data_IF_902024728816
#
_entry.id   IF_902024728816
#
_cell.length_a   1.000
_cell.length_b   1.000
_cell.length_c   1.000
_cell.angle_alpha   90.00
_cell.angle_beta   90.00
_cell.angle_gamma   90.00
#
_symmetry.space_group_name_H-M   'P 1'
#
loop_
_entity.id
_entity.type
_entity.pdbx_description
1 polymer ?
#
# COMPACT_ATOMS: atom_id res chain seq x y z
N UNK A 1 -11.28 19.29 -18.10
CA UNK A 1 -11.18 18.54 -17.19
C UNK A 1 -12.43 18.71 -16.34
N UNK A 2 -13.03 17.94 -16.00
CA UNK A 2 -14.52 18.56 -15.05
C UNK A 2 -14.49 17.26 -13.94
N UNK A 3 -14.58 17.92 -12.66
CA UNK A 3 -14.43 17.46 -11.38
C UNK A 3 -16.35 16.70 -11.46
N UNK A 4 -16.47 15.79 -11.54
CA UNK A 4 -18.18 15.16 -11.37
C UNK A 4 -18.66 15.01 -10.52
N UNK A 5 -20.08 15.58 -10.03
CA UNK A 5 -20.74 15.89 -8.36
C UNK A 5 -21.50 13.93 -8.65
N UNK A 6 -21.63 13.97 -7.66
CA UNK A 6 -22.04 12.55 -7.48
C UNK A 6 -23.28 11.87 -8.41
N UNK A 7 -23.97 12.90 -8.65
CA UNK A 7 -25.39 12.64 -9.86
C UNK A 7 -24.66 12.43 -11.41
N UNK A 8 -23.54 12.51 -11.49
CA UNK A 8 -23.09 12.73 -12.84
C UNK A 8 -22.00 11.25 -13.01
N UNK A 9 -21.90 10.86 -12.16
CA UNK A 9 -20.93 9.49 -11.52
C UNK A 9 -21.30 8.30 -12.54
N UNK A 10 -22.59 8.30 -13.16
CA UNK A 10 -22.62 7.50 -14.43
C UNK A 10 -22.45 7.81 -15.50
N UNK A 11 -21.98 9.21 -15.69
CA UNK A 11 -21.23 9.25 -17.10
C UNK A 11 -19.88 8.65 -17.30
N UNK A 12 -19.32 8.62 -16.22
CA UNK A 12 -17.90 7.74 -16.31
C UNK A 12 -17.93 6.54 -16.19
N UNK A 13 -19.53 5.82 -16.06
CA UNK A 13 -19.10 4.46 -16.20
C UNK A 13 -18.75 3.43 -17.11
N UNK A 14 -19.00 4.16 -19.23
CA UNK A 14 -18.58 3.60 -20.06
C UNK A 14 -16.50 3.73 -19.82
N UNK A 15 -16.41 4.45 -19.37
CA UNK A 15 -14.80 5.01 -19.65
C UNK A 15 -14.10 4.25 -18.86
N UNK A 16 -14.76 3.77 -17.56
CA UNK A 16 -13.50 3.32 -16.45
C UNK A 16 -13.94 1.46 -16.50
N UNK A 17 -14.94 1.30 -17.65
CA UNK A 17 -15.66 -0.47 -17.37
C UNK A 17 -14.54 -1.41 -17.69
N UNK A 18 -13.41 -1.31 -18.18
CA UNK A 18 -12.38 -2.20 -18.15
C UNK A 18 -11.78 -2.30 -16.51
N UNK A 19 -11.37 -1.26 -16.24
CA UNK A 19 -11.03 -1.44 -14.43
C UNK A 19 -11.95 -1.62 -14.04
N UNK A 20 -12.80 -1.14 -13.72
CA UNK A 20 -14.07 -1.69 -12.79
C UNK A 20 -14.37 -3.19 -13.17
N UNK A 21 -13.98 -3.99 -13.88
CA UNK A 21 -14.51 -5.30 -14.73
C UNK A 21 -13.68 -5.97 -13.68
N UNK A 22 -12.26 -5.64 -13.11
CA UNK A 22 -11.77 -6.56 -11.96
C UNK A 22 -11.50 -5.98 -10.93
N UNK A 23 -11.55 -4.45 -10.71
CA UNK A 23 -10.96 -3.46 -9.54
C UNK A 23 -12.33 -2.91 -8.78
N UNK A 24 -12.57 -3.85 -7.92
CA UNK A 24 -13.94 -3.33 -6.82
C UNK A 24 -14.07 -2.33 -6.54
N UNK A 25 -12.96 -1.04 -5.69
CA UNK A 25 -13.06 0.20 -5.65
C UNK A 25 -13.64 0.57 -6.32
N UNK A 26 -12.56 0.74 -8.11
CA UNK A 26 -13.60 1.53 -8.98
C UNK A 26 -14.97 1.51 -9.09
N UNK A 27 -15.77 0.50 -9.36
CA UNK A 27 -17.34 -0.31 -9.20
C UNK A 27 -18.11 1.18 -7.98
N UNK A 28 -17.25 0.90 -6.55
CA UNK A 28 -17.79 1.04 -5.55
C UNK A 28 -17.79 2.54 -5.65
N UNK A 29 -16.72 3.33 -6.16
CA UNK A 29 -16.87 4.45 -6.27
C UNK A 29 -17.66 5.27 -7.02
N UNK A 30 -17.62 4.80 -8.74
CA UNK A 30 -18.60 5.11 -9.32
C UNK A 30 -20.39 5.08 -9.26
N UNK A 31 -20.36 4.19 -7.98
CA UNK A 31 -21.89 3.71 -7.49
C UNK A 31 -21.86 4.27 -6.52
N UNK A 32 -20.92 4.92 -5.73
CA UNK A 32 -21.12 5.68 -4.71
C UNK A 32 -21.50 5.00 -3.32
N UNK A 33 -20.92 3.96 -3.34
CA UNK A 33 -20.94 2.81 -2.22
C UNK A 33 -19.88 3.05 -1.23
N UNK A 34 -18.84 3.29 -2.17
CA UNK A 34 -17.71 4.17 -0.79
C UNK A 34 -17.25 5.49 -1.48
N UNK A 35 -16.99 6.45 -0.06
CA UNK A 35 -16.00 8.01 -0.87
C UNK A 35 -14.92 7.73 -2.34
N UNK A 36 -15.10 8.69 -3.03
CA UNK A 36 -14.12 8.91 -4.17
C UNK A 36 -14.73 10.19 -4.76
N UNK A 37 -13.49 10.20 -5.76
CA UNK A 37 -13.62 11.29 -6.65
C UNK A 37 -13.63 11.56 -8.19
N UNK A 38 -14.29 11.65 -8.83
CA UNK A 38 -13.69 11.62 -10.55
C UNK A 38 -14.01 12.25 -11.07
N UNK A 39 -13.00 12.09 -11.86
CA UNK A 39 -12.59 13.62 -12.97
C UNK A 39 -12.80 12.83 -14.51
N UNK A 40 -13.15 13.72 -15.43
CA UNK A 40 -13.83 12.98 -16.68
C UNK A 40 -13.11 14.56 -17.85
N UNK A 41 -12.63 14.66 -19.09
CA UNK A 41 -12.50 15.43 -20.17
C UNK A 41 -14.04 15.71 -20.81
N UNK A 42 -14.30 15.09 -20.74
CA UNK A 42 -15.93 15.23 -21.38
C UNK A 42 -17.25 14.76 -20.60
N UNK A 43 -18.54 15.23 -20.73
CA UNK A 43 -19.39 14.42 -20.17
C UNK A 43 -20.60 13.54 -20.92
N UNK A 44 -20.37 14.16 -22.46
CA UNK A 44 -21.27 13.83 -23.33
C UNK A 44 -20.11 12.62 -24.32
N UNK A 45 -18.83 13.00 -24.00
CA UNK A 45 -17.93 11.83 -25.05
C UNK A 45 -16.56 11.31 -24.14
N UNK A 46 -16.47 11.08 -23.17
CA UNK A 46 -15.32 11.38 -21.92
C UNK A 46 -13.97 9.93 -23.18
N UNK A 47 -12.60 10.67 -22.97
CA UNK A 47 -11.66 10.06 -23.44
C UNK A 47 -10.80 9.82 -22.35
N UNK A 48 -10.39 10.39 -21.54
CA UNK A 48 -9.45 10.48 -20.05
C UNK A 48 -10.10 10.82 -18.75
N UNK A 49 -9.62 10.19 -18.36
CA UNK A 49 -10.80 10.13 -16.71
C UNK A 49 -9.40 9.25 -15.90
N UNK A 50 -9.82 10.19 -14.65
CA UNK A 50 -8.71 9.97 -13.52
C UNK A 50 -9.90 9.62 -12.14
N UNK A 51 -9.51 8.99 -11.41
CA UNK A 51 -10.64 8.42 -10.94
C UNK A 51 -9.75 8.04 -8.75
N UNK A 52 -10.35 8.65 -7.83
CA UNK A 52 -9.45 7.95 -6.42
C UNK A 52 -10.14 7.75 -5.71
N UNK A 53 -10.26 6.22 -5.16
CA UNK A 53 -11.13 5.85 -4.40
C UNK A 53 -10.14 5.92 -2.86
N UNK A 54 -10.45 5.13 -1.40
CA UNK A 54 -9.86 5.48 -0.10
C UNK A 54 -8.61 3.95 -0.51
N UNK A 55 -8.30 3.52 -1.51
CA UNK A 55 -7.43 2.56 -2.11
C UNK A 55 -6.35 3.18 -2.89
N UNK A 56 -6.83 3.73 -3.90
CA UNK A 56 -5.87 3.69 -4.62
C UNK A 56 -6.70 5.12 -5.63
N UNK A 57 -5.52 5.83 -6.36
CA UNK A 57 -5.79 6.00 -7.94
C UNK A 57 -6.07 5.62 -9.32
N UNK A 58 -6.65 6.00 -10.07
CA UNK A 58 -7.20 5.11 -11.42
C UNK A 58 -6.74 6.56 -12.30
N UNK A 59 -5.92 6.56 -13.19
CA UNK A 59 -6.21 6.79 -14.95
C UNK A 59 -6.17 5.99 -16.10
N UNK A 60 -7.56 6.12 -16.67
CA UNK A 60 -8.32 5.49 -17.56
C UNK A 60 -8.29 6.04 -19.01
N UNK A 61 -8.04 5.66 -20.10
CA UNK A 61 -8.34 6.45 -21.76
C UNK A 61 -7.13 6.62 -22.26
N UNK A 62 -7.68 7.95 -22.48
CA UNK A 62 -6.37 8.38 -23.33
C UNK A 62 -5.23 9.16 -22.78
N UNK A 63 -3.89 8.42 -23.06
CA UNK A 63 -3.18 9.18 -22.26
C UNK A 63 -2.47 10.86 -22.93
N UNK A 64 -2.49 10.71 -24.14
CA UNK A 64 -2.26 11.87 -25.18
C UNK A 64 -2.89 13.15 -24.89
N UNK A 65 -4.42 13.58 -24.21
CA UNK A 65 -5.10 14.30 -23.84
C UNK A 65 -4.45 15.39 -23.23
N UNK A 66 -3.60 16.04 -23.66
CA UNK A 66 -2.71 17.44 -23.03
C UNK A 66 -3.31 18.26 -21.95
N UNK A 67 -4.88 18.40 -22.42
CA UNK A 67 -5.31 19.46 -21.95
C UNK A 67 -6.12 18.85 -20.74
N UNK A 68 -6.86 17.53 -20.82
CA UNK A 68 -6.85 16.51 -19.74
C UNK A 68 -5.62 16.47 -18.54
N UNK A 69 -4.60 16.41 -18.94
CA UNK A 69 -3.84 16.27 -18.08
C UNK A 69 -2.84 17.44 -17.17
N UNK A 70 -2.98 18.69 -18.04
CA UNK A 70 -2.43 19.96 -17.56
C UNK A 70 -3.67 20.62 -16.49
N UNK A 71 -4.71 20.28 -16.60
CA UNK A 71 -5.63 20.24 -15.72
C UNK A 71 -5.32 19.45 -14.34
N UNK A 72 -5.36 17.98 -14.66
CA UNK A 72 -5.25 17.42 -13.41
C UNK A 72 -3.90 17.44 -12.46
N UNK A 73 -2.97 17.87 -13.34
CA UNK A 73 -2.16 18.43 -12.70
C UNK A 73 -1.66 19.52 -11.20
N UNK A 74 -2.67 20.46 -11.93
CA UNK A 74 -3.29 21.87 -11.65
C UNK A 74 -4.60 21.56 -10.36
N UNK A 75 -5.35 20.26 -10.44
CA UNK A 75 -6.49 19.63 -9.78
C UNK A 75 -5.09 18.94 -8.19
N UNK A 76 -4.27 17.98 -8.96
CA UNK A 76 -4.13 17.08 -7.80
C UNK A 76 -2.91 18.20 -6.62
N UNK A 77 -2.52 19.42 -7.44
CA UNK A 77 -1.74 20.40 -6.37
C UNK A 77 -2.34 21.07 -5.21
N UNK A 78 -3.69 21.46 -6.01
CA UNK A 78 -4.39 22.37 -5.12
C UNK A 78 -5.26 21.58 -4.19
N UNK A 79 -5.37 20.10 -4.52
CA UNK A 79 -6.58 19.18 -3.37
C UNK A 79 -5.56 18.15 -2.73
N UNK A 80 -5.53 16.73 -3.38
CA UNK A 80 -4.70 15.72 -3.05
C UNK A 80 -3.34 15.86 -2.37
N UNK A 81 -2.29 16.42 -3.22
CA UNK A 81 -1.15 17.34 -2.51
C UNK A 81 -1.41 18.25 -1.82
N UNK A 82 -2.03 18.59 -1.46
CA UNK A 82 -2.12 20.22 -0.51
C UNK A 82 -3.05 19.15 0.67
N UNK A 83 -3.30 18.33 0.92
CA UNK A 83 -3.62 17.20 1.90
C UNK A 83 -5.46 17.25 1.84
N UNK A 84 -5.87 17.72 1.25
CA UNK A 84 -7.79 17.56 1.17
C UNK A 84 -7.54 16.00 0.13
N UNK A 85 -7.47 14.79 1.19
CA UNK A 85 -7.02 13.44 0.84
C UNK A 85 -8.23 12.93 0.72
N UNK A 86 -9.19 12.28 0.12
CA UNK A 86 -9.98 11.42 -0.06
C UNK A 86 -9.64 9.80 1.52
N UNK A 87 -8.82 9.08 1.04
CA UNK A 87 -8.03 8.91 2.62
C UNK A 87 -6.94 9.70 3.38
N UNK A 88 -7.26 10.33 4.56
CA UNK A 88 -6.56 11.29 5.28
C UNK A 88 -5.36 10.59 5.89
N UNK A 89 -6.01 9.09 6.19
CA UNK A 89 -5.03 8.55 6.79
C UNK A 89 -3.93 7.81 6.25
N UNK A 90 -3.97 7.77 4.65
CA UNK A 90 -3.42 7.25 4.03
C UNK A 90 -1.82 7.56 3.18
N UNK A 91 -0.56 7.26 3.92
CA UNK A 91 0.93 8.63 4.03
C UNK A 91 1.38 8.47 2.17
N UNK A 92 0.55 7.71 1.32
CA UNK A 92 0.99 7.44 -0.12
C UNK A 92 -0.46 7.88 -1.36
N UNK A 93 0.16 8.18 -2.61
CA UNK A 93 -0.79 8.37 -3.49
C UNK A 93 -0.46 7.50 -4.30
N UNK A 94 -0.71 6.15 -4.33
CA UNK A 94 -0.41 4.85 -4.78
C UNK A 94 -1.69 4.72 -6.43
N UNK A 95 -1.02 5.18 -7.11
CA UNK A 95 -1.83 5.20 -9.13
C UNK A 95 -1.23 4.17 -9.72
N UNK A 96 -2.96 3.45 -10.09
CA UNK A 96 -3.10 2.40 -10.77
C UNK A 96 -3.39 2.93 -12.20
N UNK A 97 -2.64 2.08 -13.52
CA UNK A 97 -3.02 2.91 -14.60
C UNK A 97 -3.58 1.45 -15.88
N UNK A 98 -4.42 1.86 -16.42
CA UNK A 98 -5.11 0.94 -17.41
C UNK A 98 -4.41 0.68 -18.66
N UNK A 99 -3.31 1.38 -18.78
CA UNK A 99 -2.21 0.77 -19.82
C UNK A 99 -0.65 1.48 -19.62
N UNK A 100 0.20 0.72 -19.70
CA UNK A 100 1.66 1.64 -19.85
C UNK A 100 1.89 2.53 -20.47
N UNK A 101 0.63 2.95 -21.75
CA UNK A 101 0.94 4.29 -22.35
C UNK A 101 0.72 5.85 -21.61
N UNK A 102 -0.04 5.23 -20.41
CA UNK A 102 0.29 6.42 -19.48
C UNK A 102 1.42 6.70 -18.38
N UNK A 103 2.34 6.18 -18.50
CA UNK A 103 3.61 6.30 -17.72
C UNK A 103 4.44 7.87 -18.26
N UNK A 104 4.54 8.02 -18.88
CA UNK A 104 5.48 9.48 -19.58
C UNK A 104 4.04 10.58 -19.21
N UNK A 105 2.85 10.46 -19.54
CA UNK A 105 2.02 11.17 -19.23
C UNK A 105 1.71 11.80 -17.58
N UNK A 106 2.05 10.43 -16.83
CA UNK A 106 1.91 10.21 -15.22
C UNK A 106 2.96 11.33 -14.54
N UNK A 107 4.34 10.58 -15.39
CA UNK A 107 5.74 11.54 -15.38
C UNK A 107 5.53 13.30 -15.54
N UNK A 108 4.91 13.51 -16.98
CA UNK A 108 4.92 15.39 -16.97
C UNK A 108 3.42 15.30 -15.68
N UNK A 109 2.27 15.03 -15.62
CA UNK A 109 1.41 15.26 -14.26
C UNK A 109 2.32 15.16 -13.31
N UNK A 110 3.26 14.57 -12.74
CA UNK A 110 3.46 14.52 -11.04
C UNK A 110 5.05 15.19 -11.20
N UNK A 111 5.11 15.45 -12.35
CA UNK A 111 6.96 15.40 -12.66
C UNK A 111 8.12 16.23 -11.59
N UNK A 112 6.90 17.64 -11.33
CA UNK A 112 7.33 18.56 -10.29
C UNK A 112 7.22 18.60 -9.12
N UNK A 113 6.21 17.49 -8.38
CA UNK A 113 5.86 16.93 -7.08
C UNK A 113 7.58 16.20 -6.48
N UNK A 114 6.98 14.79 -6.84
CA UNK A 114 8.06 13.47 -6.28
C UNK A 114 8.15 12.61 -7.22
N UNK A 115 8.98 13.22 -8.48
CA UNK A 115 9.46 12.01 -9.46
C UNK A 115 10.84 11.79 -9.31
N UNK A 116 11.61 10.75 -9.05
CA UNK A 116 10.51 9.62 -9.79
C UNK A 116 10.03 9.00 -8.59
N UNK A 117 8.51 7.77 -8.90
CA UNK A 117 8.16 7.20 -8.59
C UNK A 117 8.73 6.30 -7.86
N UNK A 118 8.01 5.27 -6.61
CA UNK A 118 8.48 3.76 -6.00
C UNK A 118 7.41 3.23 -6.95
N UNK A 119 8.15 2.02 -7.56
CA UNK A 119 7.15 1.16 -8.62
C UNK A 119 7.30 -0.39 -7.65
N UNK A 120 6.03 -1.07 -8.55
CA UNK A 120 6.13 -2.51 -8.25
C UNK A 120 5.19 -3.06 -9.26
N UNK A 121 4.95 -4.65 -9.05
CA UNK A 121 3.73 -5.10 -9.04
C UNK A 121 2.87 -5.46 -8.66
N UNK A 122 1.70 -5.44 -8.56
CA UNK A 122 0.44 -6.31 -7.60
C UNK A 122 0.19 -7.57 -8.57
N UNK A 123 -0.78 -9.16 -7.94
CA UNK A 123 -1.24 -9.62 -7.95
C UNK A 123 -2.90 -9.51 -7.67
N UNK A 124 -3.80 -9.77 -8.66
CA UNK A 124 -5.08 -9.30 -8.44
C UNK A 124 -5.67 -11.51 -9.10
N UNK A 125 -6.02 -11.79 -7.46
CA UNK A 125 -6.66 -12.83 -7.16
C UNK A 125 -8.20 -12.79 -7.10
N UNK A 126 -8.91 -14.24 -7.94
CA UNK A 126 -10.16 -14.37 -7.70
C UNK A 126 -10.26 -15.89 -6.54
N UNK A 127 -11.36 -15.68 -5.69
CA UNK A 127 -11.98 -17.00 -5.42
C UNK A 127 -12.32 -17.60 -6.31
N UNK A 128 -11.93 -19.01 -6.34
CA UNK A 128 -12.45 -20.10 -7.09
C UNK A 128 -12.89 -21.22 -6.32
N UNK A 129 -12.22 -21.60 -5.37
CA UNK A 129 -13.03 -23.01 -4.85
C UNK A 129 -12.44 -23.44 -3.70
N UNK A 130 -13.14 -23.93 -2.55
CA UNK A 130 -12.15 -23.87 -1.18
C UNK A 130 -11.51 -25.11 -1.34
N UNK A 131 -10.36 -24.80 -0.44
CA UNK A 131 -8.94 -25.55 -0.63
C UNK A 131 -8.90 -26.89 0.81
N UNK A 132 -9.32 -26.06 1.69
CA UNK A 132 -9.56 -26.23 3.27
C UNK A 132 -10.92 -26.62 4.16
N UNK A 133 -11.05 -26.91 4.65
CA UNK A 133 -12.48 -27.04 6.08
C UNK A 133 -11.12 -26.14 6.98
N UNK A 134 -11.31 -25.05 7.26
CA UNK A 134 -10.63 -24.33 8.13
C UNK A 134 -10.61 -24.60 10.01
N UNK A 135 -12.23 -25.54 9.85
CA UNK A 135 -12.26 -26.20 11.25
C UNK A 135 -11.30 -26.87 11.56
N UNK A 136 -11.21 -27.78 10.68
CA UNK A 136 -9.67 -28.83 10.90
C UNK A 136 -8.54 -28.67 11.25
N UNK A 137 -7.93 -27.46 10.28
CA UNK A 137 -6.98 -26.70 10.49
C UNK A 137 -6.96 -25.67 11.82
N UNK A 138 -7.60 -25.35 12.40
CA UNK A 138 -7.69 -24.08 13.60
C UNK A 138 -7.14 -24.90 15.04
N UNK A 139 -5.96 -24.15 15.63
CA UNK A 139 -5.46 -24.96 16.64
C UNK A 139 -6.42 -24.77 17.34
N UNK A 140 -6.09 -25.54 18.53
CA UNK A 140 -7.42 -25.56 19.74
C UNK A 140 -7.27 -24.25 20.45
N UNK A 141 -6.08 -23.70 20.89
CA UNK A 141 -6.18 -22.78 21.77
C UNK A 141 -7.00 -21.50 20.57
N UNK A 142 -7.07 -21.17 19.08
CA UNK A 142 -7.55 -20.49 19.03
C UNK A 142 -9.42 -20.62 18.51
N UNK A 143 -10.26 -19.63 18.55
CA UNK A 143 -11.46 -19.52 17.71
C UNK A 143 -11.57 -18.60 16.93
N UNK A 144 -12.50 -18.76 15.87
CA UNK A 144 -12.78 -18.30 14.80
C UNK A 144 -14.47 -17.58 14.94
N UNK A 145 -14.32 -16.60 14.83
CA UNK A 145 -15.54 -15.69 15.09
C UNK A 145 -16.20 -15.05 14.09
N UNK A 146 -16.95 -14.70 13.75
CA UNK A 146 -17.60 -13.15 13.20
C UNK A 146 -17.82 -11.86 14.17
N UNK A 147 -17.27 -10.62 13.61
CA UNK A 147 -17.12 -9.54 13.74
C UNK A 147 -18.53 -8.93 14.13
N UNK A 148 -18.95 -9.34 14.76
CA UNK A 148 -20.34 -8.54 14.94
C UNK A 148 -20.47 -7.61 15.96
N UNK A 149 -21.44 -6.28 16.51
CA UNK A 149 -21.89 -5.78 17.06
C UNK A 149 -21.52 -5.88 18.28
N UNK A 150 -21.58 -6.87 18.61
CA UNK A 150 -21.44 -7.69 20.72
C UNK A 150 -20.29 -7.99 20.82
N UNK A 151 -19.37 -8.14 19.50
CA UNK A 151 -17.52 -8.32 19.82
C UNK A 151 -17.21 -7.13 19.63
N UNK A 152 -17.41 -6.28 19.13
CA UNK A 152 -16.99 -5.01 18.62
C UNK A 152 -16.93 -4.14 20.16
N UNK A 153 -18.76 -4.53 20.72
CA UNK A 153 -18.89 -3.16 22.19
C UNK A 153 -17.98 -4.27 22.81
N UNK A 154 -17.48 -4.96 23.17
CA UNK A 154 -16.34 -5.95 24.26
C UNK A 154 -15.08 -5.67 23.90
N UNK A 155 -14.61 -5.79 22.66
CA UNK A 155 -13.70 -5.51 22.51
C UNK A 155 -13.16 -3.95 22.98
N UNK A 156 -14.12 -2.58 22.89
CA UNK A 156 -13.73 -1.56 23.22
C UNK A 156 -12.29 -1.24 22.77
N UNK A 157 -11.55 -0.54 23.64
CA UNK A 157 -9.89 -0.15 23.66
C UNK A 157 -9.04 -1.18 23.34
N UNK A 158 -9.60 -2.23 23.20
CA UNK A 158 -9.01 -3.43 23.00
C UNK A 158 -8.90 -3.70 21.42
N UNK A 159 -9.58 -2.92 20.71
CA UNK A 159 -9.91 -3.60 19.44
C UNK A 159 -8.54 -2.98 18.55
N UNK A 160 -7.70 -3.91 17.54
CA UNK A 160 -6.49 -3.66 16.93
C UNK A 160 -6.94 -2.42 16.20
N UNK A 161 -6.21 -1.70 16.33
CA UNK A 161 -5.94 -0.53 15.73
C UNK A 161 -6.46 -0.34 13.95
N UNK A 162 -6.28 -1.12 13.32
CA UNK A 162 -6.12 -1.21 12.03
C UNK A 162 -7.81 -1.80 12.03
N UNK A 163 -8.44 -2.82 12.57
CA UNK A 163 -9.97 -2.92 12.55
C UNK A 163 -10.42 -1.60 13.02
N UNK A 164 -10.04 -0.90 14.06
CA UNK A 164 -10.77 0.57 14.38
C UNK A 164 -11.06 1.40 12.95
N UNK A 165 -9.93 1.30 11.97
CA UNK A 165 -9.46 2.04 11.11
C UNK A 165 -10.36 1.81 9.73
N UNK A 166 -10.13 0.79 9.65
CA UNK A 166 -11.10 0.15 8.43
C UNK A 166 -12.23 0.17 8.79
N UNK A 167 -13.07 0.38 9.90
CA UNK A 167 -14.55 0.52 10.21
C UNK A 167 -14.60 2.05 10.09
N UNK A 168 -13.95 2.93 10.68
CA UNK A 168 -14.08 4.07 10.67
C UNK A 168 -13.64 5.19 9.19
N UNK A 169 -12.38 4.35 8.29
CA UNK A 169 -12.20 4.87 7.22
C UNK A 169 -12.81 4.69 6.16
N UNK A 170 -13.04 3.27 6.25
CA UNK A 170 -13.19 2.48 4.86
C UNK A 170 -14.96 2.56 4.89
N UNK A 171 -15.39 1.83 6.06
CA UNK A 171 -16.61 2.11 6.39
C UNK A 171 -17.52 3.18 6.80
N UNK A 172 -16.75 4.27 6.76
CA UNK A 172 -17.30 5.30 7.47
C UNK A 172 -17.70 5.26 9.01
N UNK A 173 -18.06 4.41 9.47
CA UNK A 173 -19.24 4.30 10.60
C UNK A 173 -19.18 2.43 11.08
N UNK A 174 -19.14 2.16 12.18
CA UNK A 174 -20.00 0.76 12.56
C UNK A 174 -21.18 0.65 11.96
N UNK A 175 -22.20 1.17 11.88
CA UNK A 175 -23.37 1.10 11.57
C UNK A 175 -23.47 0.44 10.25
N UNK A 176 -22.81 1.05 8.95
CA UNK A 176 -22.46 1.08 7.79
C UNK A 176 -21.54 -0.28 8.07
N UNK A 177 -20.56 -0.79 8.17
CA UNK A 177 -19.78 -1.65 8.56
C UNK A 177 -20.81 -3.14 8.78
N UNK A 178 -21.59 -2.72 10.00
CA UNK A 178 -22.46 -3.86 10.08
C UNK A 178 -23.53 -4.35 8.92
N UNK A 179 -23.65 -3.32 8.43
CA UNK A 179 -24.88 -3.83 7.42
C UNK A 179 -24.40 -4.12 6.26
N UNK A 180 -23.16 -4.02 5.66
CA UNK A 180 -22.81 -3.91 4.27
C UNK A 180 -21.49 -4.15 4.36
N UNK A 181 -20.90 -4.08 5.44
CA UNK A 181 -19.42 -5.31 5.12
C UNK A 181 -19.52 -6.29 6.11
N UNK A 182 -18.70 -7.27 6.38
CA UNK A 182 -18.85 -7.82 7.05
C UNK A 182 -16.86 -8.33 7.25
N UNK A 183 -16.25 -9.42 8.34
CA UNK A 183 -15.52 -9.63 8.93
C UNK A 183 -15.27 -11.25 9.84
N UNK A 184 -14.20 -11.78 9.86
CA UNK A 184 -13.92 -12.54 10.84
C UNK A 184 -12.81 -12.36 11.00
N UNK A 185 -12.36 -12.70 12.71
CA UNK A 185 -11.52 -12.73 13.69
C UNK A 185 -11.10 -14.66 13.95
N UNK A 186 -10.02 -14.47 14.68
CA UNK A 186 -9.58 -15.55 15.42
C UNK A 186 -9.53 -14.75 16.63
N UNK A 187 -9.75 -15.75 17.55
CA UNK A 187 -9.46 -14.90 18.75
C UNK A 187 -8.47 -16.15 19.48
N UNK A 188 -7.47 -15.37 20.58
CA UNK A 188 -6.83 -16.88 21.45
C UNK A 188 -6.79 -15.45 22.71
N UNK A 189 -8.24 -16.69 23.50
CA UNK A 189 -8.89 -16.29 24.61
C UNK A 189 -9.85 -15.17 24.41
N UNK A 190 -9.39 -13.95 24.41
CA UNK A 190 -10.18 -12.66 24.28
C UNK A 190 -9.73 -11.51 23.46
N UNK A 191 -8.42 -12.18 23.47
CA UNK A 191 -7.54 -11.34 22.08
C UNK A 191 -8.07 -11.48 20.72
N UNK A 192 -8.41 -10.66 20.08
CA UNK A 192 -8.37 -10.63 18.07
C UNK A 192 -6.64 -10.96 18.12
N UNK A 193 -6.00 -12.20 17.49
CA UNK A 193 -4.64 -12.52 16.54
C UNK A 193 -4.57 -12.17 15.29
N UNK A 194 -5.43 -12.59 14.56
CA UNK A 194 -5.93 -12.15 12.74
C UNK A 194 -7.49 -11.85 12.97
N UNK A 195 -7.66 -11.06 11.21
CA UNK A 195 -8.66 -10.73 11.00
C UNK A 195 -8.39 -10.81 9.49
N UNK A 196 -9.94 -11.14 9.19
CA UNK A 196 -10.02 -11.03 7.63
C UNK A 196 -11.62 -9.91 7.22
N UNK A 197 -11.17 -9.25 6.91
CA UNK A 197 -12.03 -8.05 7.05
C UNK A 197 -12.76 -7.95 5.31
N UNK A 198 -14.13 -7.69 5.01
CA UNK A 198 -14.02 -7.14 3.44
C UNK A 198 -13.91 -5.50 3.70
N UNK A 199 -12.67 -5.47 2.69
CA UNK A 199 -12.17 -3.71 2.44
C UNK A 199 -13.11 -2.97 1.71
N UNK A 200 -14.10 -3.98 0.39
CA UNK A 200 -15.14 -2.92 0.23
C UNK A 200 -16.36 -3.74 -0.48
N UNK A 201 -17.40 -3.88 -1.10
CA UNK A 201 -18.47 -4.61 -1.46
C UNK A 201 -19.37 -3.65 -2.12
N UNK A 202 -19.64 -4.64 -3.17
CA UNK A 202 -20.86 -3.97 -4.45
C UNK A 202 -21.31 -4.74 -4.86
N UNK A 203 -22.99 -5.13 -4.71
CA UNK A 203 -23.96 -6.01 -5.49
C UNK A 203 -23.25 -7.57 -5.29
N UNK A 204 -22.91 -8.22 -6.25
CA UNK A 204 -22.52 -9.45 -5.66
C UNK A 204 -20.72 -10.01 -5.64
N UNK A 205 -19.86 -8.61 -5.53
CA UNK A 205 -18.88 -8.62 -5.61
C UNK A 205 -17.69 -8.20 -3.93
N UNK A 206 -17.09 -8.41 -3.80
CA UNK A 206 -16.25 -7.65 -2.71
C UNK A 206 -14.94 -8.14 -2.60
N UNK A 207 -13.52 -7.19 -2.14
CA UNK A 207 -12.42 -7.64 -1.82
C UNK A 207 -12.44 -7.50 -0.21
N UNK A 208 -11.03 -8.77 0.01
CA UNK A 208 -11.19 -8.71 1.12
C UNK A 208 -9.50 -8.72 1.54
N UNK A 209 -9.27 -9.02 2.75
CA UNK A 209 -8.23 -8.21 3.41
C UNK A 209 -7.41 -8.92 5.14
N UNK A 210 -6.21 -9.33 4.87
CA UNK A 210 -5.95 -10.36 5.95
C UNK A 210 -4.83 -10.12 6.78
N UNK A 211 -4.88 -9.89 7.94
CA UNK A 211 -3.40 -9.38 8.93
C UNK A 211 -3.49 -10.40 10.37
N UNK A 212 -2.13 -10.90 10.56
CA UNK A 212 -2.02 -11.48 11.55
C UNK A 212 -1.16 -10.85 12.46
N UNK A 213 -1.24 -10.40 13.58
CA UNK A 213 -0.49 -10.36 14.72
C UNK A 213 0.43 -10.75 15.01
N UNK A 214 2.26 -10.15 14.55
CA UNK A 214 3.59 -10.85 14.21
C UNK A 214 3.87 -11.74 15.49
N UNK A 215 3.24 -11.90 16.71
CA UNK A 215 3.74 -13.28 17.81
C UNK A 215 2.74 -14.33 17.29
N UNK A 216 1.76 -14.50 16.34
CA UNK A 216 0.72 -15.23 16.10
C UNK A 216 1.04 -15.77 14.44
N UNK A 217 1.95 -15.24 13.91
CA UNK A 217 2.57 -15.57 12.78
C UNK A 217 2.81 -16.83 12.20
N UNK A 218 2.78 -17.61 11.14
CA UNK A 218 2.87 -18.69 10.62
C UNK A 218 2.12 -20.08 11.60
N UNK A 219 1.28 -19.78 11.77
CA UNK A 219 0.18 -20.69 12.84
C UNK A 219 -0.57 -21.24 12.21
N UNK A 220 -1.01 -21.05 10.23
CA UNK A 220 -1.92 -21.18 9.47
C UNK A 220 -3.08 -20.26 9.61
N UNK A 221 -3.54 -19.18 10.66
CA UNK A 221 -4.66 -18.63 10.89
C UNK A 221 -5.02 -17.58 9.82
N UNK A 222 -4.20 -16.64 9.41
CA UNK A 222 -4.34 -16.11 8.10
C UNK A 222 -5.20 -16.75 7.20
N UNK A 223 -5.22 -18.23 6.78
CA UNK A 223 -5.72 -19.00 6.12
C UNK A 223 -6.66 -19.83 6.56
N UNK A 224 -7.03 -19.66 7.69
CA UNK A 224 -7.99 -20.82 8.59
C UNK A 224 -9.27 -19.72 8.48
N UNK A 225 -8.89 -17.73 9.07
CA UNK A 225 -9.90 -16.90 8.88
C UNK A 225 -10.39 -16.24 7.81
N UNK A 226 -9.33 -16.33 6.76
CA UNK A 226 -9.68 -16.26 5.04
C UNK A 226 -11.02 -17.38 4.80
N UNK A 227 -10.69 -18.28 4.85
CA UNK A 227 -11.76 -19.26 4.46
C UNK A 227 -12.56 -19.19 5.24
N UNK A 228 -12.83 -19.02 6.50
CA UNK A 228 -14.21 -18.69 7.24
C UNK A 228 -14.62 -17.54 6.31
N UNK A 229 -14.01 -16.50 6.20
CA UNK A 229 -14.85 -14.85 5.78
C UNK A 229 -15.23 -15.58 4.30
N UNK A 230 -14.18 -16.24 3.31
CA UNK A 230 -14.73 -17.02 2.20
C UNK A 230 -16.40 -17.97 2.55
N UNK A 231 -16.10 -18.40 3.02
CA UNK A 231 -17.88 -19.28 3.56
C UNK A 231 -18.76 -18.71 3.56
N UNK A 232 -18.47 -17.52 4.74
CA UNK A 232 -19.47 -16.55 4.38
C UNK A 232 -19.92 -16.01 3.30
N UNK A 233 -18.97 -15.77 2.96
CA UNK A 233 -19.25 -14.91 1.28
C UNK A 233 -19.99 -15.83 0.49
N UNK A 234 -20.18 -17.28 0.37
CA UNK A 234 -20.32 -17.65 -0.61
C UNK A 234 -21.89 -18.09 -0.21
N UNK A 235 -22.23 -18.17 1.33
CA UNK A 235 -23.41 -18.37 1.91
C UNK A 235 -24.22 -16.94 1.70
N UNK A 236 -23.44 -15.66 1.62
CA UNK A 236 -23.90 -14.15 1.29
C UNK A 236 -24.67 -14.10 0.14
N UNK A 237 -24.05 -15.14 -0.74
CA UNK A 237 -24.36 -14.97 -2.20
C UNK A 237 -23.18 -14.00 -3.06
N UNK A 238 -22.00 -14.08 -2.35
CA UNK A 238 -21.14 -13.27 -3.69
C UNK A 238 -20.48 -13.86 -4.45
N UNK A 239 -20.15 -13.56 -5.90
CA UNK A 239 -19.88 -14.71 -6.79
C UNK A 239 -17.78 -14.21 -7.02
N UNK A 240 -17.78 -13.14 -6.68
CA UNK A 240 -16.86 -12.10 -7.15
C UNK A 240 -15.89 -11.76 -5.75
N UNK A 241 -14.93 -12.28 -5.14
CA UNK A 241 -14.06 -12.29 -4.08
C UNK A 241 -13.14 -12.13 -4.85
N UNK A 242 -12.66 -11.34 -4.35
CA UNK A 242 -11.39 -10.28 -4.83
C UNK A 242 -10.33 -10.42 -3.46
N UNK A 243 -8.98 -10.27 -4.35
CA UNK A 243 -7.78 -10.52 -3.47
C UNK A 243 -6.80 -9.45 -4.01
N UNK A 244 -6.18 -8.31 -3.38
CA UNK A 244 -5.10 -7.58 -3.98
C UNK A 244 -3.74 -8.14 -3.16
N UNK A 245 -2.63 -8.30 -3.62
CA UNK A 245 -1.19 -8.27 -2.89
C UNK A 245 0.01 -8.18 -3.89
N UNK A 246 0.99 -7.39 -3.13
CA UNK A 246 2.10 -7.36 -3.67
C UNK A 246 2.88 -8.74 -4.40
N UNK A 247 3.20 -8.28 -5.56
CA UNK A 247 4.40 -9.91 -6.47
C UNK A 247 5.33 -9.83 -5.44
N UNK A 248 5.83 -9.42 -4.41
CA UNK A 248 7.04 -9.39 -3.96
C UNK A 248 6.71 -10.20 -2.39
N UNK A 249 4.98 -10.27 -2.42
CA UNK A 249 4.49 -10.42 -0.71
C UNK A 249 4.01 -12.32 -0.72
N UNK A 250 5.13 -12.88 -0.83
CA UNK A 250 5.29 -14.48 -0.35
C UNK A 250 4.10 -15.12 0.46
N UNK A 251 3.68 -14.37 1.33
CA UNK A 251 3.29 -14.51 2.86
C UNK A 251 1.61 -14.16 2.25
N UNK A 252 1.65 -13.06 1.82
CA UNK A 252 -0.17 -12.94 1.06
C UNK A 252 -0.30 -13.71 -0.15
N UNK A 253 0.42 -13.77 -0.67
CA UNK A 253 0.17 -14.99 -1.93
C UNK A 253 0.29 -16.39 -1.75
N UNK A 254 0.68 -16.74 -0.66
CA UNK A 254 0.57 -18.09 0.53
C UNK A 254 -0.69 -18.58 0.56
N UNK A 255 -0.76 -17.15 1.27
CA UNK A 255 -2.69 -17.36 1.86
C UNK A 255 -3.45 -17.66 1.38
N UNK A 256 -3.93 -16.34 0.04
CA UNK A 256 -4.69 -16.69 -1.16
C UNK A 256 -4.66 -17.92 -1.49
N UNK A 257 -3.29 -18.30 -2.09
CA UNK A 257 -3.18 -19.71 -2.79
C UNK A 257 -4.31 -20.78 -2.10
N UNK A 258 -3.61 -20.60 -0.60
CA UNK A 258 -3.94 -22.07 -0.07
C UNK A 258 -5.64 -22.31 0.43
N UNK A 259 -6.25 -20.36 0.24
CA UNK A 259 -7.74 -20.04 1.11
C UNK A 259 -8.14 -21.14 -0.08
N UNK A 260 -8.01 -20.95 -1.43
CA UNK A 260 -8.51 -21.41 -2.56
C UNK A 260 -8.63 -20.44 -3.58
N UNK A 261 -7.63 -19.44 -3.98
CA UNK A 261 -7.75 -18.16 -4.92
C UNK A 261 -6.86 -18.68 -6.00
N UNK A 262 -6.90 -18.01 -7.10
CA UNK A 262 -6.33 -18.02 -8.27
C UNK A 262 -5.87 -16.88 -9.16
N UNK A 263 -4.54 -16.74 -9.29
CA UNK A 263 -4.15 -15.86 -10.02
C UNK A 263 -4.98 -15.79 -10.99
N UNK A 264 -5.58 -14.14 -11.17
CA UNK A 264 -6.48 -13.55 -12.37
C UNK A 264 -5.39 -12.95 -13.19
N UNK A 265 -4.93 -11.76 -12.45
CA UNK A 265 -3.92 -10.97 -13.30
C UNK A 265 -2.79 -10.15 -12.55
N UNK A 266 -1.42 -9.59 -12.79
CA UNK A 266 -0.49 -9.08 -12.46
C UNK A 266 -0.94 -7.29 -13.37
N UNK A 267 -1.14 -6.38 -12.25
CA UNK A 267 -0.62 -5.11 -13.09
C UNK A 267 0.16 -4.35 -11.72
N UNK A 268 0.71 -3.08 -12.56
CA UNK A 268 1.44 -2.21 -12.55
C UNK A 268 0.86 -1.44 -11.10
N UNK A 269 1.53 -0.60 -10.11
CA UNK A 269 1.22 0.61 -8.99
C UNK A 269 2.49 1.41 -9.25
N UNK A 270 1.86 2.65 -9.37
CA UNK A 270 3.41 3.84 -8.76
C UNK A 270 2.81 4.74 -7.37
N UNK A 271 3.67 4.20 -6.35
CA UNK A 271 3.82 5.22 -5.55
C UNK A 271 4.42 6.01 -5.29
N UNK A 272 3.46 6.81 -4.31
CA UNK A 272 4.32 8.63 -4.06
C UNK A 272 3.72 8.73 -2.67
N UNK A 273 5.16 9.21 -1.63
CA UNK A 273 4.74 9.47 -0.39
C UNK A 273 4.28 10.57 -0.51
N UNK A 274 3.14 11.50 0.52
CA UNK A 274 3.15 12.60 0.55
C UNK A 274 4.19 13.47 1.28
N UNK A 275 4.66 13.06 2.38
CA UNK A 275 5.79 13.63 3.15
C UNK A 275 7.15 13.50 2.07
N UNK A 276 7.69 14.39 1.78
CA UNK A 276 8.95 14.69 1.07
C UNK A 276 10.09 13.76 1.44
N UNK A 277 10.91 14.07 3.03
CA UNK A 277 11.65 13.48 3.29
C UNK A 277 11.03 12.16 2.93
N UNK A 278 10.24 11.61 3.95
CA UNK A 278 10.01 9.90 3.39
C UNK A 278 9.94 9.34 2.09
N UNK A 279 9.67 10.35 1.30
CA UNK A 279 9.80 9.97 0.21
C UNK A 279 11.02 9.52 -0.51
N UNK A 280 11.52 10.65 -0.68
CA UNK A 280 13.21 10.11 -1.32
C UNK A 280 13.89 9.14 -0.11
N UNK A 281 13.41 9.29 1.02
CA UNK A 281 14.24 8.20 1.92
C UNK A 281 13.82 6.76 1.29
N UNK A 282 12.48 6.51 1.07
CA UNK A 282 11.65 4.93 0.64
C UNK A 282 12.00 4.66 -0.59
N UNK A 283 12.07 5.82 -1.27
CA UNK A 283 12.75 5.33 -2.85
C UNK A 283 13.81 5.15 -3.27
N UNK A 284 14.90 5.97 -2.06
CA UNK A 284 16.43 5.96 -2.62
C UNK A 284 16.39 4.11 -1.38
N UNK A 285 15.80 3.51 -0.40
CA UNK A 285 15.55 2.06 0.40
C UNK A 285 15.23 1.16 -1.15
N UNK A 286 13.89 1.94 -1.53
CA UNK A 286 14.08 0.84 -2.76
C UNK A 286 14.64 0.54 -4.13
N UNK A 287 15.55 1.49 -4.17
CA UNK A 287 17.01 1.62 -5.27
C UNK A 287 17.76 1.04 -4.96
N UNK A 288 18.02 1.16 -3.19
CA UNK A 288 19.11 -0.26 -2.75
C UNK A 288 18.91 -1.67 -3.01
N UNK A 289 17.85 -1.68 -1.86
CA UNK A 289 17.52 -3.04 -1.84
C UNK A 289 16.31 -4.11 -2.91
N UNK A 290 15.49 -3.48 -3.47
CA UNK A 290 14.66 -4.00 -4.65
C UNK A 290 15.25 -3.96 -6.14
N UNK A 291 16.21 -2.86 -6.67
CA UNK A 291 16.24 -2.33 -7.55
C UNK A 291 18.49 -2.49 -8.14
N UNK A 292 18.47 -2.41 -6.87
CA UNK A 292 20.43 -2.48 -6.58
C UNK A 292 21.11 -1.45 -7.46
N UNK A 293 20.51 -0.04 -7.87
CA UNK A 293 20.25 0.80 -8.41
C UNK A 293 21.12 1.39 -6.70
N UNK A 294 22.55 1.63 -6.82
CA UNK A 294 23.10 2.56 -5.49
C UNK A 294 23.84 3.69 -5.84
N UNK A 295 23.58 3.88 -6.86
CA UNK A 295 23.85 5.36 -7.58
C UNK A 295 22.90 6.63 -7.44
N UNK A 296 21.25 5.68 -8.08
CA UNK A 296 20.42 6.35 -7.82
C UNK A 296 19.92 6.48 -6.34
N UNK A 297 19.85 4.88 -5.63
CA UNK A 297 19.69 4.88 -4.06
C UNK A 297 20.69 6.32 -3.10
N UNK A 298 21.76 6.23 -3.67
CA UNK A 298 22.89 7.85 -2.49
C UNK A 298 21.90 9.22 -3.30
N UNK A 299 22.00 9.43 -4.22
CA UNK A 299 21.02 10.43 -4.79
C UNK A 299 19.48 10.79 -4.24
N UNK A 300 18.98 10.02 -4.02
CA UNK A 300 17.77 9.98 -3.09
C UNK A 300 17.83 10.15 -1.80
N UNK A 301 18.82 9.15 -1.61
CA UNK A 301 19.21 9.62 0.40
C UNK A 301 19.57 10.73 0.59
N UNK A 302 20.77 11.44 -0.34
CA UNK A 302 20.98 12.72 -0.10
C UNK A 302 20.24 13.58 -0.60
N UNK A 303 19.25 13.96 -0.94
CA UNK A 303 17.84 14.46 -1.04
C UNK A 303 17.30 14.86 0.35
N UNK A 304 16.68 13.28 0.54
CA UNK A 304 16.32 13.16 1.69
C UNK A 304 16.72 13.70 2.99
N UNK A 305 18.30 13.77 2.75
CA UNK A 305 19.04 13.99 4.40
C UNK A 305 18.91 16.50 4.03
N UNK A 306 18.75 16.37 2.58
CA UNK A 306 18.82 17.57 3.07
C UNK A 306 17.60 18.67 2.68
N UNK A 307 16.69 18.16 2.61
CA UNK A 307 14.94 18.08 2.70
C UNK A 307 14.06 17.75 4.20
N UNK A 308 15.07 17.16 5.42
CA UNK A 308 14.41 16.79 6.43
C UNK A 308 15.42 17.37 7.41
N UNK A 309 14.56 18.06 8.49
CA UNK A 309 15.40 19.04 9.51
C UNK A 309 15.82 18.21 10.26
N UNK A 310 15.77 16.65 10.54
CA UNK A 310 15.99 15.28 11.33
C UNK A 310 16.02 14.14 11.00
N UNK A 311 16.97 14.09 9.33
CA UNK A 311 17.26 13.14 8.99
C UNK A 311 17.07 11.80 10.03
N UNK A 312 16.27 10.81 10.00
CA UNK A 312 16.33 9.04 10.77
C UNK A 312 17.84 8.64 11.15
N UNK A 313 18.58 8.25 11.71
CA UNK A 313 19.91 7.73 11.42
C UNK A 313 19.95 6.30 10.47
N UNK A 314 18.96 5.51 9.92
CA UNK A 314 18.94 4.51 9.13
C UNK A 314 18.92 5.51 7.48
N UNK A 315 18.61 6.84 7.34
CA UNK A 315 19.20 7.58 5.95
C UNK A 315 20.33 7.62 5.93
N UNK A 316 20.77 8.32 6.77
CA UNK A 316 22.78 8.19 6.60
C UNK A 316 23.23 7.20 6.50
N UNK A 317 22.80 5.89 7.46
CA UNK A 317 23.51 4.88 7.59
C UNK A 317 23.19 3.97 5.57
N UNK A 318 22.22 4.00 5.05
CA UNK A 318 21.32 4.02 3.74
C UNK A 318 22.67 4.30 2.60
N UNK A 319 22.70 6.08 2.75
CA UNK A 319 23.63 6.59 1.98
C UNK A 319 24.95 6.24 2.16
N UNK A 320 25.32 6.03 3.73
CA UNK A 320 26.93 5.40 3.61
C UNK A 320 27.37 4.12 2.60
N UNK A 321 26.18 3.40 2.53
CA UNK A 321 26.03 1.85 2.27
C UNK A 321 26.01 2.18 0.88
N UNK A 322 25.13 2.73 0.28
CA UNK A 322 25.15 3.28 -1.21
C UNK A 322 26.53 3.52 -1.76
N UNK A 323 26.67 4.64 -1.34
CA UNK A 323 27.89 5.22 -1.52
C UNK A 323 29.33 4.15 -1.47
N UNK A 324 29.33 3.20 -0.23
CA UNK A 324 30.08 2.33 -0.32
C UNK A 324 30.32 1.60 -1.75
N UNK A 325 28.89 1.02 -2.12
CA UNK A 325 29.01 0.39 -3.31
C UNK A 325 29.75 1.07 -4.23
N UNK A 326 29.84 2.20 -4.07
CA UNK A 326 30.21 2.68 -5.31
C UNK A 326 31.72 3.34 -5.20
N UNK A 327 32.24 2.82 -4.06
CA UNK A 327 33.77 3.11 -3.55
C UNK A 327 33.69 4.69 -3.16
N UNK A 328 33.02 5.46 -3.09
CA UNK A 328 33.16 6.52 -3.01
C UNK A 328 33.51 7.07 -1.61
N UNK A 329 34.63 7.86 -1.47
CA UNK A 329 35.16 8.73 -0.03
C UNK A 329 34.95 8.81 1.10
N UNK A 330 33.54 9.79 0.90
CA UNK A 330 32.55 9.93 1.49
C UNK A 330 31.06 9.41 1.61
N UNK A 331 31.43 8.05 1.56
CA UNK A 331 30.78 7.01 2.82
C UNK A 331 30.94 7.04 3.98
N UNK A 332 32.12 7.50 4.56
CA UNK A 332 32.54 7.71 5.75
C UNK A 332 31.91 8.38 6.74
N UNK A 333 31.97 9.47 5.56
CA UNK A 333 31.15 11.12 6.45
C UNK A 333 29.53 10.64 7.02
N UNK A 334 28.95 10.24 5.70
CA UNK A 334 27.22 9.76 6.34
C UNK A 334 27.32 8.80 7.34
N UNK A 335 28.31 7.64 7.36
CA UNK A 335 28.38 6.85 8.43
C UNK A 335 28.72 7.66 9.71
N UNK A 336 29.46 8.72 10.12
CA UNK A 336 29.56 9.19 11.34
C UNK A 336 28.32 10.31 11.34
N UNK A 337 27.60 10.77 10.58
CA UNK A 337 26.20 11.57 10.53
C UNK A 337 25.38 10.32 11.07
N UNK A 338 25.32 8.74 9.91
CA UNK A 338 24.35 8.20 10.87
C UNK A 338 24.71 7.83 12.29
N UNK A 339 25.80 8.08 12.81
CA UNK A 339 26.30 7.37 14.44
C UNK A 339 25.92 8.43 15.09
N UNK A 340 26.27 9.93 14.98
CA UNK A 340 25.89 10.98 15.50
C UNK A 340 23.90 11.17 15.80
N UNK A 341 23.29 10.76 14.45
CA UNK A 341 22.15 10.77 14.93
C UNK A 341 21.10 9.28 15.77
N UNK A 342 22.47 8.37 16.09
CA UNK A 342 21.89 7.72 16.98
C UNK A 342 21.88 5.91 16.46
N UNK A 343 22.94 5.43 15.09
CA UNK A 343 22.89 4.50 14.76
C UNK A 343 24.31 4.05 15.95
N UNK A 344 23.70 2.53 16.28
CA UNK A 344 24.84 1.80 17.34
C UNK A 344 24.80 0.32 17.00
N UNK A 345 24.50 -0.38 15.83
CA UNK A 345 24.97 -1.41 15.70
C UNK A 345 26.26 -1.21 14.78
N UNK A 346 27.42 -1.28 15.58
CA UNK A 346 28.64 -1.96 15.51
C UNK A 346 28.70 -3.20 14.69
N UNK A 347 28.55 -3.70 15.57
CA UNK A 347 28.63 -5.76 14.52
C UNK A 347 28.25 -5.79 13.15
N UNK A 348 26.97 -4.97 12.53
CA UNK A 348 26.29 -5.55 11.59
C UNK A 348 27.53 -4.30 10.85
N UNK A 349 28.18 -3.18 10.96
CA UNK A 349 28.82 -1.94 10.76
C UNK A 349 30.28 -3.28 10.19
N UNK A 350 30.73 -3.87 10.72
CA UNK A 350 32.00 -4.85 10.80
C UNK A 350 31.45 -6.14 10.24
N UNK A 351 30.50 -6.59 9.68
CA UNK A 351 30.02 -7.16 8.64
C UNK A 351 30.00 -7.14 7.50
N UNK A 352 29.41 -5.80 7.17
CA UNK A 352 29.08 -5.34 5.51
C UNK A 352 30.23 -5.55 4.87
N UNK A 353 30.18 -5.77 4.01
CA UNK A 353 31.37 -6.35 2.77
C UNK A 353 31.74 -5.13 2.08
N UNK A 354 30.69 -3.88 1.86
CA UNK A 354 30.55 -2.79 1.04
C UNK A 354 31.79 -1.32 1.85
N UNK A 355 31.85 -1.70 3.14
CA UNK A 355 32.66 -1.19 4.01
C UNK A 355 34.13 -1.63 4.13
N UNK A 356 34.33 -3.08 3.49
CA UNK A 356 36.02 -3.54 3.80
C UNK A 356 37.18 -2.36 3.44
N UNK A 357 36.71 -1.52 2.28
CA UNK A 357 38.13 -1.07 1.70
C UNK A 357 38.00 0.23 2.84
N UNK A 358 37.45 0.36 3.50
CA UNK A 358 36.83 1.94 4.67
C UNK A 358 37.69 0.91 5.63
N UNK A 359 38.10 0.17 6.24
CA UNK A 359 38.30 -0.39 8.07
C UNK A 359 39.43 0.21 8.36
N UNK A 360 40.35 0.27 7.15
CA UNK A 360 41.69 0.66 7.70
C UNK A 360 41.69 2.12 7.08
N UNK A 361 41.03 3.01 6.95
CA UNK A 361 40.99 4.67 7.01
C UNK A 361 40.71 5.02 8.34
N UNK A 362 41.68 6.11 8.85
CA UNK A 362 41.79 6.72 10.08
C UNK A 362 40.46 7.13 10.44
N UNK A 363 39.83 7.58 9.51
CA UNK A 363 38.14 8.15 9.84
C UNK A 363 37.38 7.04 10.30
N UNK A 364 37.60 5.80 9.76
CA UNK A 364 36.95 4.31 10.29
C UNK A 364 37.38 4.05 12.02
N UNK A 365 38.70 4.11 12.08
CA UNK A 365 39.03 4.06 13.44
C UNK A 365 39.13 5.03 14.66
N UNK A 366 38.53 6.02 13.95
CA UNK A 366 37.78 7.31 14.46
C UNK A 366 36.43 6.83 15.27
N UNK A 367 36.15 6.62 14.19
CA UNK A 367 34.04 5.80 14.64
C UNK A 367 34.30 5.70 16.31
N UNK A 368 34.90 5.07 16.45
CA UNK A 368 34.98 4.46 17.43
C UNK A 368 35.81 4.66 18.56
N UNK A 369 36.76 5.59 18.61
CA UNK A 369 36.82 6.73 19.80
C UNK A 369 36.44 7.55 20.40
N UNK A 370 35.12 7.38 20.30
CA UNK A 370 34.27 8.50 20.49
C UNK A 370 32.91 7.96 20.85
N UNK A 371 33.05 6.47 20.89
CA UNK A 371 31.41 6.23 21.76
C UNK A 371 31.77 5.67 23.01
N UNK A 372 30.98 6.09 24.23
CA UNK A 372 31.26 5.67 25.84
C UNK A 372 31.28 4.11 25.86
#
# INVERSE_FOLDING_TARGET
MIRLKLEQFSQAVPLFAEMAAWNVYVTAVLHQTTPGRVYIDNLDAPRSGFAVSLDCAYLVGDPENAAFNQALKLELAETLLAGDRVNPADPTLTVCLDSPDWEPALADILGDWRWPPIWGSNHHYLFKAPRLDWRERLPAEYTIVRLDGKLLAAQGDRLPQNIADSIRIGWQDETNFLQNGFGFVALHGQEIVCWCLADVTVGDACEIGVETVPAHRRCGLATAVTAATVEYCQQAGFKRIGWHCGADNPGSIGTAVNAGFMLERPYNFYEFHYDEPRHYAELGRFYFFEAHMYEEAADMLEIAIEVDESPPAYVYFLAARALAHLEEPVAIDYLQEAIAAGFKDKELLETLPEFIPYRQKPKWVALWATSP
#
